data_IF_294149367847
#
_entry.id   IF_294149367847
#
_cell.length_a   1.000
_cell.length_b   1.000
_cell.length_c   1.000
_cell.angle_alpha   90.00
_cell.angle_beta   90.00
_cell.angle_gamma   90.00
#
_symmetry.space_group_name_H-M   'P 1'
#
loop_
_entity.id
_entity.type
_entity.pdbx_description
1 polymer ?
#
# COMPACT_ATOMS: atom_id res chain seq x y z
N UNK A 1 5.85 0.63 -37.27
CA UNK A 1 6.91 1.33 -35.78
C UNK A 1 8.40 2.03 -36.26
N UNK A 2 8.96 0.73 -37.49
CA UNK A 2 10.27 0.74 -37.95
C UNK A 2 10.19 2.16 -38.85
N UNK A 3 9.09 2.33 -39.66
CA UNK A 3 8.98 4.02 -39.57
C UNK A 3 8.98 5.18 -39.34
N UNK A 4 8.42 5.07 -38.12
CA UNK A 4 8.29 6.25 -37.17
C UNK A 4 9.96 6.35 -36.71
N UNK A 5 10.13 5.05 -36.24
CA UNK A 5 11.66 5.24 -35.51
C UNK A 5 12.89 5.40 -36.48
N UNK A 6 12.96 5.26 -37.39
CA UNK A 6 13.72 5.92 -38.97
C UNK A 6 13.02 7.49 -39.00
N UNK A 7 12.04 7.95 -38.74
CA UNK A 7 11.83 9.26 -39.18
C UNK A 7 12.51 9.92 -37.83
N UNK A 8 12.49 9.26 -36.48
CA UNK A 8 12.91 10.67 -35.22
C UNK A 8 14.05 10.11 -35.36
N UNK A 9 15.08 8.88 -36.06
CA UNK A 9 16.25 8.66 -36.13
C UNK A 9 17.42 9.83 -37.22
N UNK A 10 16.38 10.03 -38.30
CA UNK A 10 17.05 11.05 -39.46
C UNK A 10 16.53 11.89 -39.19
N UNK A 11 16.10 12.37 -38.48
CA UNK A 11 15.66 14.35 -38.76
C UNK A 11 16.48 14.94 -37.75
N UNK A 12 16.89 15.63 -37.76
CA UNK A 12 17.92 16.50 -36.80
C UNK A 12 16.80 17.54 -36.28
N UNK A 13 16.73 17.04 -34.89
CA UNK A 13 15.59 18.33 -33.77
C UNK A 13 16.36 18.65 -33.02
N UNK A 14 16.13 20.40 -33.49
CA UNK A 14 15.85 21.08 -31.77
C UNK A 14 15.70 20.49 -30.85
N UNK A 15 16.48 20.12 -29.80
CA UNK A 15 15.90 19.79 -28.82
C UNK A 15 15.10 20.65 -27.83
N UNK A 16 14.06 20.61 -27.61
CA UNK A 16 13.23 21.59 -26.43
C UNK A 16 14.00 21.30 -24.99
N UNK A 17 14.83 20.68 -24.90
CA UNK A 17 15.03 20.88 -23.27
C UNK A 17 15.77 22.01 -23.16
N UNK A 18 16.30 22.78 -24.29
CA UNK A 18 16.79 24.28 -24.21
C UNK A 18 15.76 24.99 -23.43
N UNK A 19 14.46 24.95 -23.95
CA UNK A 19 13.63 26.37 -23.39
C UNK A 19 13.11 25.33 -22.06
N UNK A 20 13.27 24.08 -21.82
CA UNK A 20 12.72 23.59 -20.37
C UNK A 20 13.94 24.93 -18.97
N UNK A 21 15.19 24.34 -19.58
CA UNK A 21 16.58 24.85 -18.55
C UNK A 21 16.36 26.49 -18.18
N UNK A 22 15.62 27.01 -19.58
CA UNK A 22 15.96 28.34 -19.23
C UNK A 22 14.42 29.32 -18.74
N UNK A 23 13.45 28.47 -19.09
CA UNK A 23 12.38 28.97 -18.53
C UNK A 23 11.95 28.38 -17.19
N UNK A 24 12.49 27.03 -16.31
CA UNK A 24 11.73 26.53 -15.27
C UNK A 24 11.72 27.07 -13.96
N UNK A 25 12.64 28.41 -14.02
CA UNK A 25 12.91 29.29 -12.49
C UNK A 25 11.76 30.38 -13.01
N UNK A 26 11.98 31.07 -14.25
CA UNK A 26 11.03 32.22 -14.46
C UNK A 26 9.53 31.89 -14.66
N UNK A 27 9.50 30.73 -15.24
CA UNK A 27 8.12 30.45 -15.65
C UNK A 27 7.51 29.60 -14.34
N UNK A 28 8.24 28.49 -14.11
CA UNK A 28 7.94 27.44 -12.98
C UNK A 28 7.97 27.54 -11.04
N UNK A 29 8.95 28.88 -11.32
CA UNK A 29 9.38 28.86 -9.94
C UNK A 29 10.05 28.29 -9.26
N UNK A 30 10.72 26.82 -10.15
CA UNK A 30 11.40 25.88 -8.97
C UNK A 30 12.78 25.67 -9.93
N UNK A 31 13.06 25.32 -8.80
CA UNK A 31 14.74 24.91 -9.80
C UNK A 31 15.06 23.42 -9.79
N UNK A 32 14.06 22.62 -9.46
CA UNK A 32 14.02 21.17 -9.58
C UNK A 32 13.26 21.41 -10.84
N UNK A 33 14.09 21.55 -12.32
CA UNK A 33 13.46 21.30 -13.56
C UNK A 33 12.82 20.00 -13.57
N UNK A 34 13.11 18.71 -13.42
CA UNK A 34 12.05 17.40 -13.33
C UNK A 34 11.23 17.75 -12.58
N UNK A 35 10.73 17.87 -11.45
CA UNK A 35 9.30 18.86 -11.05
C UNK A 35 8.01 19.75 -11.57
N UNK A 36 8.85 20.70 -12.27
CA UNK A 36 8.86 21.84 -12.72
C UNK A 36 8.35 21.51 -14.14
N UNK A 37 9.34 20.55 -14.95
CA UNK A 37 8.30 20.20 -15.78
C UNK A 37 7.31 19.21 -15.72
N UNK A 38 6.90 18.31 -15.00
CA UNK A 38 6.05 17.48 -14.65
C UNK A 38 4.44 18.28 -13.90
N UNK A 39 5.16 19.61 -13.37
CA UNK A 39 4.00 19.63 -12.71
C UNK A 39 3.16 21.13 -13.63
N UNK A 40 4.15 21.72 -13.80
CA UNK A 40 4.15 23.23 -14.61
C UNK A 40 3.73 23.06 -16.42
N UNK A 41 4.79 22.77 -16.84
CA UNK A 41 5.25 22.39 -18.27
C UNK A 41 4.39 21.40 -19.19
N UNK A 42 4.21 20.37 -18.16
CA UNK A 42 3.37 18.94 -18.36
C UNK A 42 2.75 18.59 -17.57
N UNK A 43 2.54 19.11 -16.65
CA UNK A 43 1.30 18.74 -15.08
C UNK A 43 0.15 17.53 -16.12
N UNK A 44 -0.04 18.16 -16.93
CA UNK A 44 -1.07 17.01 -18.36
C UNK A 44 -0.68 15.52 -18.16
N UNK A 45 0.56 15.10 -18.14
CA UNK A 45 1.01 13.87 -18.16
C UNK A 45 1.22 13.55 -16.80
N UNK A 46 1.31 14.09 -15.69
CA UNK A 46 1.10 13.31 -14.16
C UNK A 46 -0.31 13.49 -13.79
N UNK A 47 -0.86 14.65 -14.30
CA UNK A 47 -2.73 14.02 -13.70
C UNK A 47 -2.77 12.42 -15.37
N UNK A 48 -2.42 12.95 -15.89
CA UNK A 48 -3.20 11.09 -16.88
C UNK A 48 -2.41 9.74 -16.21
N UNK A 49 -1.23 10.08 -15.69
CA UNK A 49 -0.57 9.19 -14.56
C UNK A 49 -1.12 8.71 -13.75
N UNK A 50 -1.35 9.68 -13.04
CA UNK A 50 -2.49 9.27 -11.66
C UNK A 50 -3.40 8.67 -12.33
N UNK A 51 -3.99 9.26 -12.87
CA UNK A 51 -5.78 8.85 -13.17
C UNK A 51 -5.42 7.81 -13.51
N UNK A 52 -4.74 7.06 -14.46
CA UNK A 52 -4.13 5.46 -15.15
C UNK A 52 -4.04 4.67 -13.92
N UNK A 53 -3.27 5.36 -12.41
CA UNK A 53 -3.59 4.20 -11.77
C UNK A 53 -4.69 4.36 -10.94
N UNK A 54 -5.19 5.31 -10.55
CA UNK A 54 -6.59 4.89 -9.80
C UNK A 54 -7.38 4.32 -10.59
N UNK A 55 -7.37 4.27 -12.10
CA UNK A 55 -8.37 3.32 -12.61
C UNK A 55 -7.65 1.62 -12.33
N UNK A 56 -6.41 1.40 -12.98
CA UNK A 56 -5.77 0.17 -12.33
C UNK A 56 -6.14 -0.59 -10.86
N UNK A 57 -6.38 0.67 -9.79
CA UNK A 57 -6.51 0.21 -9.00
C UNK A 57 -8.03 -0.01 -8.65
N UNK A 58 -8.81 0.29 -9.00
CA UNK A 58 -10.09 0.15 -9.06
C UNK A 58 -10.16 -1.14 -10.51
N UNK A 59 -9.91 -1.43 -11.26
CA UNK A 59 -10.31 -2.48 -11.98
C UNK A 59 -9.39 -3.40 -10.99
N UNK A 60 -8.43 -3.47 -10.65
CA UNK A 60 -7.77 -4.66 -9.37
C UNK A 60 -8.88 -4.87 -8.67
N UNK A 61 -9.69 -4.02 -7.58
CA UNK A 61 -10.68 -4.07 -6.98
C UNK A 61 -11.96 -5.12 -7.56
N UNK A 62 -12.61 -4.67 -8.96
CA UNK A 62 -13.19 -4.64 -9.60
C UNK A 62 -13.03 -6.40 -10.30
N UNK A 63 -12.10 -6.53 -10.47
CA UNK A 63 -11.98 -8.14 -10.60
C UNK A 63 -11.80 -9.00 -9.52
N UNK A 64 -11.15 -8.63 -8.32
CA UNK A 64 -11.41 -9.42 -7.34
C UNK A 64 -12.11 -9.70 -6.48
N UNK A 65 -13.63 -8.73 -6.34
CA UNK A 65 -14.26 -8.47 -5.73
C UNK A 65 -15.30 -10.15 -6.01
N UNK A 66 -15.02 -10.31 -7.13
CA UNK A 66 -15.69 -11.57 -7.60
C UNK A 66 -14.93 -12.65 -7.32
N UNK A 67 -13.83 -12.94 -6.95
CA UNK A 67 -13.03 -14.02 -7.02
C UNK A 67 -13.19 -15.19 -5.94
N UNK A 68 -13.64 -15.93 -5.52
CA UNK A 68 -13.66 -16.75 -4.96
C UNK A 68 -12.09 -17.91 -4.70
N UNK A 69 -11.33 -17.42 -4.38
CA UNK A 69 -9.78 -18.04 -4.38
C UNK A 69 -10.06 -19.24 -3.37
N UNK A 70 -10.06 -20.45 -3.54
CA UNK A 70 -9.55 -21.45 -2.41
C UNK A 70 -7.89 -21.78 -2.58
N UNK A 71 -7.78 -21.12 -1.19
CA UNK A 71 -6.28 -22.18 -0.83
C UNK A 71 -6.68 -23.42 -0.47
N UNK A 72 -5.72 -24.15 -0.87
CA UNK A 72 -5.81 -25.60 -0.15
C UNK A 72 -5.43 -25.61 0.80
N UNK A 73 -6.02 -26.44 1.81
CA UNK A 73 -5.74 -26.74 3.35
C UNK A 73 -4.24 -27.36 3.48
N UNK A 74 -3.29 -27.62 2.50
CA UNK A 74 -2.08 -27.88 2.79
C UNK A 74 -1.02 -27.20 2.42
N UNK A 75 0.29 -26.76 2.16
CA UNK A 75 1.24 -26.42 1.11
C UNK A 75 1.58 -27.72 0.50
N UNK A 76 2.34 -27.70 -0.73
CA UNK A 76 2.89 -28.33 -1.49
C UNK A 76 3.75 -29.60 -1.12
N UNK A 77 4.45 -29.37 0.68
CA UNK A 77 5.27 -30.22 1.42
C UNK A 77 3.69 -30.98 2.29
N UNK A 78 2.13 -30.98 2.11
CA UNK A 78 1.81 -31.48 2.93
C UNK A 78 1.26 -30.54 4.41
N UNK A 79 2.02 -30.08 4.34
CA UNK A 79 1.77 -28.98 6.03
C UNK A 79 1.00 -28.09 6.32
N UNK A 80 0.10 -28.17 7.33
CA UNK A 80 -0.55 -27.15 7.60
C UNK A 80 0.07 -25.62 7.27
N UNK A 81 -0.49 -24.34 6.07
CA UNK A 81 0.35 -23.38 6.47
C UNK A 81 0.42 -22.81 7.74
N UNK A 82 1.45 -22.53 7.98
CA UNK A 82 2.19 -21.79 9.20
C UNK A 82 1.64 -20.19 9.37
N UNK A 83 0.83 -19.63 9.33
CA UNK A 83 0.79 -18.02 9.15
C UNK A 83 1.07 -17.59 10.60
N UNK A 84 1.36 -18.18 12.13
CA UNK A 84 1.33 -17.63 13.05
C UNK A 84 2.74 -17.35 13.74
N UNK A 85 3.94 -17.07 12.93
CA UNK A 85 4.89 -16.67 13.53
C UNK A 85 5.66 -15.27 12.80
N UNK A 86 4.96 -14.15 12.84
CA UNK A 86 5.52 -13.22 11.92
C UNK A 86 6.64 -12.75 13.06
N UNK A 87 7.97 -13.00 12.35
CA UNK A 87 9.14 -13.13 12.84
C UNK A 87 9.28 -11.21 13.70
N UNK A 88 9.78 -11.71 14.63
CA UNK A 88 9.85 -10.75 15.94
C UNK A 88 10.52 -9.52 14.99
N UNK A 89 11.65 -9.69 14.90
CA UNK A 89 12.68 -8.71 14.32
C UNK A 89 11.86 -7.77 13.37
N UNK A 90 11.24 -8.29 12.51
CA UNK A 90 10.55 -7.54 11.08
C UNK A 90 9.47 -6.99 11.56
N UNK A 91 8.83 -7.31 12.47
CA UNK A 91 7.73 -6.35 13.58
C UNK A 91 8.39 -5.41 14.22
N UNK A 92 9.46 -5.26 14.92
CA UNK A 92 10.36 -4.24 15.43
C UNK A 92 10.69 -3.31 14.19
N UNK A 93 11.57 -4.04 13.46
CA UNK A 93 11.99 -2.48 12.22
C UNK A 93 10.99 -2.10 11.61
N UNK A 94 9.53 -2.78 11.49
CA UNK A 94 8.65 -2.03 10.85
C UNK A 94 8.20 -0.65 11.71
N UNK A 95 7.93 -0.85 12.85
CA UNK A 95 7.58 -0.10 13.69
C UNK A 95 8.46 1.11 14.03
N UNK A 96 9.94 1.27 13.71
CA UNK A 96 10.71 1.92 14.03
C UNK A 96 10.68 2.53 12.35
N UNK A 97 10.91 1.86 11.25
CA UNK A 97 10.50 2.35 10.06
C UNK A 97 9.84 2.88 9.66
N UNK A 98 8.78 2.91 9.71
CA UNK A 98 7.05 3.53 9.36
C UNK A 98 7.78 5.14 10.12
N UNK A 99 8.11 5.50 11.62
CA UNK A 99 8.11 6.83 11.49
C UNK A 99 8.98 7.68 10.69
N UNK A 100 10.07 6.71 10.78
CA UNK A 100 11.26 7.75 10.00
C UNK A 100 10.88 7.86 8.37
N UNK A 101 10.50 6.97 7.80
CA UNK A 101 9.77 6.96 6.21
C UNK A 101 8.81 8.28 6.34
N UNK A 102 7.96 8.20 7.15
CA UNK A 102 7.23 9.82 7.44
C UNK A 102 7.83 11.14 7.15
N UNK A 103 8.92 11.03 8.27
CA UNK A 103 9.46 12.43 8.40
C UNK A 103 9.98 12.35 7.16
N UNK A 104 10.72 11.48 6.61
CA UNK A 104 11.79 11.27 5.31
C UNK A 104 10.78 11.78 3.94
N UNK A 105 9.29 11.36 4.03
CA UNK A 105 8.58 11.73 3.04
C UNK A 105 7.93 13.22 3.21
N UNK A 106 8.01 13.55 4.46
CA UNK A 106 7.17 15.13 4.61
C UNK A 106 8.72 15.80 3.99
N UNK A 107 9.61 15.60 4.27
CA UNK A 107 10.86 16.80 3.65
C UNK A 107 10.96 16.62 2.39
N UNK A 108 10.73 15.31 1.55
CA UNK A 108 10.84 14.94 0.30
C UNK A 108 9.77 15.59 -0.69
N UNK A 109 8.55 15.76 0.20
CA UNK A 109 7.23 16.68 -0.39
C UNK A 109 7.85 17.88 -0.21
N UNK A 110 7.93 18.59 0.58
CA UNK A 110 8.11 19.79 1.11
C UNK A 110 9.54 20.72 0.32
N UNK A 111 10.60 20.03 0.06
CA UNK A 111 11.55 20.21 -0.78
C UNK A 111 11.22 20.26 -2.14
N UNK A 112 10.35 19.48 -2.89
CA UNK A 112 10.35 18.89 -4.53
C UNK A 112 10.34 20.02 -5.28
N UNK A 113 9.56 21.17 -5.21
CA UNK A 113 9.97 22.02 -5.94
C UNK A 113 11.50 22.83 -6.49
N UNK A 114 12.35 22.67 -5.59
CA UNK A 114 13.36 23.04 -5.58
C UNK A 114 14.41 22.29 -5.39
N UNK A 115 14.14 20.91 -5.21
CA UNK A 115 14.97 19.69 -5.09
C UNK A 115 14.47 18.74 -5.60
N UNK A 116 15.40 17.43 -5.78
CA UNK A 116 14.98 16.68 -6.38
C UNK A 116 14.01 15.74 -4.82
N UNK A 117 12.37 15.68 -5.43
CA UNK A 117 11.26 14.82 -4.42
C UNK A 117 10.17 15.09 -5.22
N UNK A 118 9.21 16.07 -4.71
CA UNK A 118 7.48 15.85 -5.10
C UNK A 118 6.47 14.72 -4.80
N UNK A 119 5.43 14.71 -5.16
CA UNK A 119 4.24 14.22 -4.55
C UNK A 119 4.21 12.65 -4.85
N UNK A 120 4.99 12.40 -5.77
CA UNK A 120 5.04 11.43 -6.76
C UNK A 120 5.93 10.36 -6.29
N UNK A 121 7.35 10.73 -6.11
CA UNK A 121 7.99 10.17 -5.03
C UNK A 121 7.57 10.12 -3.18
N UNK A 122 7.26 11.05 -2.73
CA UNK A 122 6.78 11.28 -1.47
C UNK A 122 5.50 10.24 -1.32
N UNK A 123 4.67 9.83 -2.37
CA UNK A 123 3.67 9.09 -2.39
C UNK A 123 4.28 7.47 -2.38
N UNK A 124 5.36 7.14 -3.49
CA UNK A 124 5.94 5.92 -3.35
C UNK A 124 6.32 5.51 -2.12
N UNK A 125 7.06 6.55 -1.46
CA UNK A 125 8.20 6.34 -0.34
C UNK A 125 7.24 5.99 0.72
N UNK A 126 5.98 6.55 1.22
CA UNK A 126 4.96 6.25 1.88
C UNK A 126 4.42 4.96 1.62
N UNK A 127 4.18 4.61 0.53
CA UNK A 127 3.71 3.38 -0.21
C UNK A 127 4.23 2.37 0.59
N UNK A 128 5.69 1.95 0.06
CA UNK A 128 6.59 1.30 0.47
C UNK A 128 6.59 1.06 2.07
N UNK A 129 6.38 2.15 2.84
CA UNK A 129 6.66 1.43 4.13
C UNK A 129 5.31 1.41 5.03
N UNK A 130 3.94 1.83 4.26
CA UNK A 130 3.16 1.07 4.29
C UNK A 130 3.01 -0.63 4.38
N UNK A 131 3.59 -0.80 2.93
CA UNK A 131 3.56 -1.92 2.44
C UNK A 131 4.14 -2.95 3.76
N UNK A 132 5.54 -2.46 3.81
CA UNK A 132 6.46 -3.02 5.35
C UNK A 132 5.51 -3.50 6.11
N UNK A 133 4.53 -2.48 6.27
CA UNK A 133 3.87 -2.64 8.03
C UNK A 133 2.77 -3.77 7.68
N UNK A 134 2.21 -4.13 6.52
CA UNK A 134 1.25 -4.93 5.94
C UNK A 134 1.76 -6.43 5.86
N UNK A 135 3.24 -6.61 5.57
CA UNK A 135 4.04 -7.31 5.48
C UNK A 135 4.75 -7.80 7.24
N UNK A 136 4.67 -6.97 8.21
CA UNK A 136 5.01 -7.36 9.44
C UNK A 136 3.93 -7.76 10.64
N UNK A 137 2.77 -6.51 10.17
CA UNK A 137 1.59 -6.84 11.04
C UNK A 137 0.82 -7.64 11.01
N UNK A 138 0.38 -7.61 9.72
CA UNK A 138 -0.71 -8.53 8.80
C UNK A 138 -1.75 -7.00 8.58
N UNK A 139 -2.62 -7.43 7.58
CA UNK A 139 -3.58 -6.24 7.08
C UNK A 139 -4.48 -5.52 8.38
N UNK A 140 -4.59 -6.55 9.20
CA UNK A 140 -6.28 -5.71 10.23
C UNK A 140 -5.26 -4.53 10.88
N UNK A 141 -3.62 -4.80 11.33
CA UNK A 141 -2.53 -3.62 12.14
C UNK A 141 -2.62 -2.63 11.15
N UNK A 142 -2.23 -3.20 10.30
CA UNK A 142 -1.74 -2.61 9.01
C UNK A 142 -3.17 -0.99 8.44
N UNK A 143 -4.32 -2.06 8.50
CA UNK A 143 -5.32 -0.91 8.05
C UNK A 143 -5.54 0.03 9.14
N UNK A 144 -5.62 -0.56 10.59
CA UNK A 144 -5.89 0.12 11.95
C UNK A 144 -4.60 1.29 11.84
N UNK A 145 -3.65 1.91 11.41
CA UNK A 145 -2.79 2.69 11.72
C UNK A 145 -3.07 3.76 10.55
N UNK A 146 -4.04 2.97 9.52
CA UNK A 146 -4.60 4.44 8.50
C UNK A 146 -6.12 4.50 8.77
N UNK A 147 -6.37 4.54 10.42
CA UNK A 147 -7.68 5.33 11.00
C UNK A 147 -8.66 4.27 10.15
N UNK A 148 -8.67 2.74 10.50
CA UNK A 148 -9.67 1.84 9.90
C UNK A 148 -9.92 1.78 8.45
N UNK A 149 -9.59 1.72 7.69
CA UNK A 149 -9.55 1.82 6.19
C UNK A 149 -10.04 0.49 5.85
N UNK A 150 -11.57 0.20 5.50
CA UNK A 150 -11.84 -0.85 4.50
C UNK A 150 -11.65 -0.59 2.94
N UNK A 151 -11.32 -1.59 2.49
CA UNK A 151 -10.95 -1.46 0.53
C UNK A 151 -11.81 0.27 -0.20
N UNK A 152 -12.95 0.07 0.28
CA UNK A 152 -13.64 0.83 -0.39
C UNK A 152 -13.31 2.35 0.15
N UNK A 153 -12.86 2.53 1.67
CA UNK A 153 -12.01 4.06 2.03
C UNK A 153 -10.97 4.82 1.06
N UNK A 154 -10.00 3.23 0.54
CA UNK A 154 -9.21 4.28 -0.19
C UNK A 154 -9.67 4.41 -1.67
N UNK A 155 -10.87 3.94 -1.98
CA UNK A 155 -11.32 4.40 -3.39
C UNK A 155 -11.82 5.91 -2.60
N UNK A 156 -12.26 6.60 -2.17
CA UNK A 156 -12.29 7.81 -1.82
C UNK A 156 -11.18 8.38 -1.56
N UNK A 157 -10.04 7.92 -1.26
CA UNK A 157 -8.83 8.56 -0.98
C UNK A 157 -8.48 8.96 -2.65
N UNK A 158 -8.49 8.12 -3.95
CA UNK A 158 -8.12 7.99 -4.78
C UNK A 158 -9.12 9.10 -5.60
N UNK A 159 -9.97 9.36 -5.08
CA UNK A 159 -11.05 10.28 -5.57
C UNK A 159 -10.85 11.89 -5.44
N UNK A 160 -10.37 11.85 -3.69
CA UNK A 160 -10.17 13.03 -3.75
C UNK A 160 -8.57 13.38 -3.91
N UNK A 161 -7.76 12.44 -3.94
CA UNK A 161 -6.60 12.79 -4.25
C UNK A 161 -6.56 13.78 -5.78
N UNK A 162 -7.29 13.02 -6.64
CA UNK A 162 -7.76 13.51 -8.39
C UNK A 162 -8.41 14.53 -8.40
N UNK A 163 -10.18 14.64 -7.12
CA UNK A 163 -10.37 16.34 -7.30
C UNK A 163 -9.60 17.32 -6.83
N UNK A 164 -8.62 17.00 -6.47
CA UNK A 164 -7.77 17.96 -5.72
C UNK A 164 -6.39 18.23 -6.96
N UNK A 165 -6.18 17.43 -7.39
CA UNK A 165 -5.01 17.45 -8.75
C UNK A 165 -5.84 18.17 -9.92
N UNK A 166 -7.21 17.89 -10.21
CA UNK A 166 -8.38 18.78 -11.41
C UNK A 166 -8.57 20.35 -10.79
N UNK A 167 -8.94 20.16 -9.15
CA UNK A 167 -9.69 21.73 -8.95
C UNK A 167 -8.29 22.85 -8.90
N UNK A 168 -7.21 22.22 -8.53
CA UNK A 168 -6.05 22.57 -8.76
C UNK A 168 -5.61 23.34 -10.62
N UNK A 169 -5.95 22.57 -11.32
CA UNK A 169 -5.77 22.45 -12.92
C UNK A 169 -7.13 23.74 -13.29
N UNK A 170 -8.00 22.97 -12.56
CA UNK A 170 -9.56 24.19 -13.28
C UNK A 170 -8.83 25.77 -12.50
N UNK A 171 -8.26 25.81 -11.22
CA UNK A 171 -7.86 27.16 -10.45
C UNK A 171 -7.12 27.65 -11.35
N UNK A 172 -6.11 27.12 -12.24
CA UNK A 172 -5.87 28.37 -12.86
C UNK A 172 -6.03 29.20 -13.76
N UNK A 173 -7.85 29.09 -14.54
CA UNK A 173 -8.89 29.39 -14.89
C UNK A 173 -9.33 31.07 -14.52
N UNK A 174 -9.91 30.62 -13.46
CA UNK A 174 -9.71 31.52 -12.43
C UNK A 174 -8.77 33.22 -12.15
N UNK A 175 -7.76 33.08 -12.93
CA UNK A 175 -6.80 33.63 -12.73
C UNK A 175 -6.08 34.12 -14.31
N UNK A 176 -7.41 33.62 -15.09
CA UNK A 176 -7.44 34.19 -17.01
C UNK A 176 -5.88 33.00 -17.28
N UNK A 177 -5.19 31.90 -16.69
CA UNK A 177 -4.15 31.07 -17.15
C UNK A 177 -4.44 29.91 -17.68
N UNK A 178 -3.74 29.36 -18.63
CA UNK A 178 -3.99 28.04 -18.92
C UNK A 178 -4.59 26.90 -17.82
N UNK A 179 -4.90 25.70 -18.22
CA UNK A 179 -5.71 24.71 -17.20
C UNK A 179 -3.88 24.26 -16.53
N UNK A 180 -3.83 23.87 -15.64
CA UNK A 180 -2.49 23.25 -14.97
C UNK A 180 -1.33 24.40 -14.95
N UNK A 181 -1.69 25.86 -15.49
CA UNK A 181 -0.36 26.84 -14.91
C UNK A 181 -0.42 27.14 -13.58
N UNK A 182 0.66 27.22 -12.84
CA UNK A 182 1.22 27.06 -11.69
C UNK A 182 1.63 28.39 -11.42
N UNK A 183 0.59 29.00 -10.22
CA UNK A 183 0.97 30.32 -9.74
C UNK A 183 1.70 30.08 -8.56
N UNK A 184 2.91 30.77 -8.65
CA UNK A 184 3.76 31.26 -7.35
C UNK A 184 3.89 32.28 -7.03
N UNK A 185 3.66 31.96 -5.37
CA UNK A 185 3.70 33.57 -4.54
C UNK A 185 5.16 33.40 -3.27
N UNK A 186 5.14 34.00 -2.50
CA UNK A 186 5.87 33.87 -1.42
C UNK A 186 5.38 35.31 -0.49
N UNK A 187 4.74 34.59 -0.11
CA UNK A 187 3.77 34.69 1.52
C UNK A 187 4.91 34.83 2.25
N UNK A 188 5.46 35.90 2.74
CA UNK A 188 5.88 35.97 4.29
C UNK A 188 5.28 35.72 5.11
N UNK A 189 5.43 34.50 5.79
CA UNK A 189 4.63 34.47 7.35
C UNK A 189 5.50 34.65 8.42
N UNK A 190 4.73 35.38 9.54
CA UNK A 190 5.62 35.83 10.51
C UNK A 190 6.25 34.81 11.30
N UNK A 191 5.94 33.62 10.94
CA UNK A 191 6.84 32.89 11.78
C UNK A 191 7.15 31.44 11.05
N UNK A 192 7.08 31.53 10.29
CA UNK A 192 7.66 30.64 9.08
C UNK A 192 8.95 30.86 8.25
N UNK A 193 8.91 32.32 7.74
CA UNK A 193 9.62 33.23 6.95
C UNK A 193 9.37 33.11 5.83
N UNK A 194 9.91 33.32 4.50
CA UNK A 194 8.85 33.19 3.47
C UNK A 194 8.98 32.05 2.71
N UNK A 195 7.48 31.09 2.53
CA UNK A 195 7.41 30.11 2.37
C UNK A 195 6.88 30.29 0.50
N UNK A 196 7.84 29.83 -0.55
CA UNK A 196 7.38 29.53 -1.68
C UNK A 196 6.14 28.73 -1.71
N UNK A 197 4.77 28.75 -1.39
CA UNK A 197 3.73 28.93 -1.82
C UNK A 197 3.12 28.59 -3.34
N UNK A 198 3.64 27.54 -4.05
CA UNK A 198 3.31 27.63 -5.39
C UNK A 198 2.06 26.81 -5.65
N UNK A 199 0.95 26.55 -6.27
CA UNK A 199 -0.27 26.00 -6.35
C UNK A 199 0.17 24.50 -7.12
N UNK A 200 1.66 24.47 -7.36
CA UNK A 200 2.19 23.22 -8.07
C UNK A 200 2.08 22.35 -6.76
N UNK A 201 2.47 22.69 -5.14
CA UNK A 201 2.62 21.79 -4.12
C UNK A 201 1.35 21.73 -3.74
N UNK A 202 -0.01 22.00 -4.19
CA UNK A 202 -1.37 21.72 -3.96
C UNK A 202 -1.81 20.41 -5.02
N UNK A 203 -1.31 20.40 -6.42
CA UNK A 203 -1.39 19.36 -7.64
C UNK A 203 0.09 17.93 -6.76
N UNK A 204 0.91 18.55 -6.31
CA UNK A 204 1.76 17.59 -5.59
C UNK A 204 0.88 16.86 -4.77
N UNK A 205 0.03 17.46 -3.66
CA UNK A 205 -0.36 17.01 -2.75
C UNK A 205 -1.77 16.12 -3.47
N UNK A 206 -2.62 16.16 -4.40
CA UNK A 206 -3.45 15.31 -5.05
C UNK A 206 -2.59 14.12 -5.45
N UNK A 207 -1.45 13.98 -6.55
CA UNK A 207 -0.94 13.19 -6.82
C UNK A 207 -0.36 12.15 -5.62
N UNK A 208 -0.10 12.94 -4.47
CA UNK A 208 0.64 11.81 -3.58
C UNK A 208 -0.82 11.16 -2.78
N UNK A 209 -1.66 11.56 -2.35
CA UNK A 209 -2.74 11.20 -2.27
C UNK A 209 -3.03 10.23 -2.84
N UNK A 210 -3.24 10.20 -4.05
CA UNK A 210 -3.45 9.19 -5.56
C UNK A 210 -2.58 7.82 -5.12
N UNK A 211 -1.42 8.39 -5.26
CA UNK A 211 -0.34 7.12 -5.01
C UNK A 211 -0.65 5.94 -3.98
N UNK A 212 -0.27 6.96 -2.73
CA UNK A 212 -0.87 6.39 -1.26
C UNK A 212 -1.87 5.89 -1.48
N UNK A 213 -3.31 6.04 -2.21
CA UNK A 213 -4.58 5.50 -1.72
C UNK A 213 -4.87 4.43 -2.82
N UNK A 214 -3.42 4.62 -4.19
CA UNK A 214 -4.26 3.88 -5.18
C UNK A 214 -3.35 2.36 -4.33
N UNK A 215 -2.13 2.36 -4.00
CA UNK A 215 -1.31 1.29 -3.71
C UNK A 215 -2.21 0.57 -2.41
N UNK A 216 -2.71 1.32 -1.49
CA UNK A 216 -3.16 0.49 -0.29
C UNK A 216 -4.53 0.12 -0.64
N UNK A 217 -5.36 0.84 -1.77
CA UNK A 217 -6.32 -0.35 -2.76
C UNK A 217 -6.20 -1.49 -2.82
N UNK A 218 -4.90 -1.91 -3.68
CA UNK A 218 -4.62 -2.80 -4.28
C UNK A 218 -3.71 -3.52 -3.14
N UNK A 219 -3.32 -3.53 -2.09
CA UNK A 219 -3.03 -4.19 -0.84
C UNK A 219 -4.15 -4.84 0.18
N UNK A 220 -4.88 -3.80 0.21
CA UNK A 220 -5.94 -4.22 1.05
C UNK A 220 -7.12 -5.28 0.24
N UNK A 221 -7.14 -4.90 -1.04
CA UNK A 221 -7.93 -6.12 -1.72
C UNK A 221 -7.64 -7.49 -2.08
N UNK A 222 -5.90 -7.52 -2.32
CA UNK A 222 -5.06 -8.64 -2.33
C UNK A 222 -5.54 -9.53 -0.95
N UNK A 223 -5.00 -8.53 0.43
CA UNK A 223 -4.93 -9.09 1.85
C UNK A 223 -6.50 -10.11 1.59
N UNK A 224 -7.98 -9.07 1.30
CA UNK A 224 -9.03 -9.67 1.60
C UNK A 224 -8.74 -10.37 1.05
N UNK A 225 -8.81 -11.03 -0.26
CA UNK A 225 -9.31 -12.35 -1.10
C UNK A 225 -8.25 -13.75 -0.14
N UNK A 226 -7.18 -13.65 0.40
CA UNK A 226 -6.38 -14.35 1.11
C UNK A 226 -7.02 -14.36 2.24
N UNK A 227 -7.88 -13.77 3.10
CA UNK A 227 -8.82 -14.22 4.18
C UNK A 227 -9.82 -14.89 3.86
N UNK A 228 -10.82 -14.59 3.34
CA UNK A 228 -12.01 -15.05 2.65
C UNK A 228 -11.74 -16.34 2.69
N UNK A 229 -10.67 -17.08 1.93
CA UNK A 229 -10.64 -18.64 1.85
C UNK A 229 -10.54 -18.98 3.17
N UNK A 230 -9.45 -18.43 4.17
CA UNK A 230 -9.98 -19.05 5.60
C UNK A 230 -11.17 -18.91 5.91
N UNK A 231 -11.90 -18.12 6.31
CA UNK A 231 -13.35 -17.91 6.74
C UNK A 231 -14.05 -19.16 6.39
N UNK A 232 -14.38 -20.09 4.98
CA UNK A 232 -15.07 -20.60 4.49
C UNK A 232 -14.79 -21.94 5.00
N UNK A 233 -14.44 -22.33 6.16
CA UNK A 233 -13.95 -23.54 7.10
C UNK A 233 -14.69 -23.78 8.25
N UNK A 234 -15.97 -24.54 7.35
CA UNK A 234 -16.86 -25.02 8.05
C UNK A 234 -16.09 -26.29 8.48
N UNK A 235 -16.04 -26.97 9.44
CA UNK A 235 -15.24 -28.29 9.26
C UNK A 235 -16.25 -28.91 8.73
N UNK A 236 -15.99 -29.79 8.17
CA UNK A 236 -16.42 -30.79 7.32
C UNK A 236 -16.81 -32.02 8.69
N UNK A 237 -18.26 -31.93 8.96
CA UNK A 237 -18.67 -32.41 9.98
C UNK A 237 -18.39 -34.27 8.89
N UNK A 238 -17.79 -34.90 9.03
CA UNK A 238 -17.79 -36.18 8.25
C UNK A 238 -18.75 -36.53 8.54
N UNK A 239 -19.94 -37.25 7.46
CA UNK A 239 -21.28 -38.35 7.71
C UNK A 239 -20.39 -39.55 9.12
N UNK A 240 -21.41 -39.30 9.86
CA UNK A 240 -21.07 -40.46 10.89
C UNK A 240 -20.93 -41.69 10.36
N UNK A 241 -19.81 -42.57 10.09
CA UNK A 241 -19.88 -43.65 9.47
C UNK A 241 -21.29 -44.58 10.41
N UNK A 242 -22.21 -44.89 9.43
CA UNK A 242 -23.10 -45.44 10.19
C UNK A 242 -22.94 -47.14 10.61
N UNK A 243 -22.86 -47.03 11.74
CA UNK A 243 -22.93 -48.06 12.24
C UNK A 243 -24.09 -49.20 12.48
N UNK A 244 -24.49 -50.17 11.49
CA UNK A 244 -25.12 -51.15 11.32
C UNK A 244 -25.95 -51.34 12.72
N UNK A 245 -27.38 -51.21 12.96
CA UNK A 245 -27.58 -52.47 13.64
C UNK A 245 -28.04 -52.63 15.08
N UNK A 246 -29.75 -52.53 14.51
CA UNK A 246 -30.71 -53.36 15.35
C UNK A 246 -30.76 -53.20 16.85
N UNK A 247 -31.83 -52.49 17.54
CA UNK A 247 -32.21 -52.91 18.96
C UNK A 247 -32.69 -51.46 19.94
N UNK A 248 -34.29 -51.61 19.58
CA UNK A 248 -35.25 -51.98 20.43
C UNK A 248 -34.87 -50.60 22.33
N UNK A 249 -35.42 -50.21 22.46
CA UNK A 249 -36.27 -50.22 24.34
C UNK A 249 -35.97 -48.85 24.78
N UNK A 250 -37.17 -48.86 24.69
CA UNK A 250 -38.01 -47.59 26.05
C UNK A 250 -36.66 -47.14 27.07
N UNK A 251 -36.52 -46.20 27.75
CA UNK A 251 -36.71 -45.88 29.10
C UNK A 251 -35.58 -44.88 29.88
N UNK A 252 -35.89 -43.82 30.37
CA UNK A 252 -35.61 -43.21 31.57
C UNK A 252 -34.12 -42.82 31.80
N UNK A 253 -34.05 -41.36 32.21
CA UNK A 253 -33.53 -40.93 33.24
C UNK A 253 -31.91 -40.67 33.57
N UNK A 254 -31.72 -39.11 33.93
CA UNK A 254 -30.73 -38.50 33.88
C UNK A 254 -29.82 -38.87 34.85
N UNK A 255 -28.39 -38.69 34.70
CA UNK A 255 -27.83 -38.70 35.69
C UNK A 255 -26.07 -38.75 35.20
N UNK A 256 -25.93 -37.37 35.59
CA UNK A 256 -24.69 -36.58 34.77
C UNK A 256 -23.23 -38.12 35.79
N UNK A 257 -22.36 -38.71 35.22
CA UNK A 257 -21.64 -39.45 35.34
C UNK A 257 -19.88 -38.44 35.30
N UNK A 258 -19.41 -39.24 36.05
CA UNK A 258 -18.16 -38.46 36.18
C UNK A 258 -16.79 -38.11 35.27
N UNK A 259 -16.28 -37.52 34.45
CA UNK A 259 -15.19 -37.02 34.04
C UNK A 259 -14.15 -38.34 33.66
N UNK A 260 -13.65 -39.14 32.97
CA UNK A 260 -12.58 -40.03 32.92
C UNK A 260 -11.46 -39.66 33.31
N UNK A 261 -10.51 -39.88 34.21
CA UNK A 261 -9.42 -39.24 35.00
C UNK A 261 -8.34 -39.37 33.55
N UNK A 262 -7.36 -38.65 33.73
CA UNK A 262 -6.11 -38.90 32.37
C UNK A 262 -5.15 -39.80 33.08
N UNK A 263 -4.49 -40.19 31.97
CA UNK A 263 -3.62 -41.33 32.21
C UNK A 263 -2.34 -40.84 32.32
N UNK A 264 -2.00 -40.87 33.10
CA UNK A 264 -0.55 -40.70 34.42
C UNK A 264 0.88 -41.11 32.81
N UNK A 265 1.21 -39.98 33.15
CA UNK A 265 2.37 -40.37 32.21
C UNK A 265 3.74 -41.05 32.54
N UNK A 266 4.48 -42.53 32.30
CA UNK A 266 5.43 -42.99 32.91
C UNK A 266 6.90 -42.37 32.89
N UNK A 267 7.43 -41.81 33.99
CA UNK A 267 8.57 -40.85 34.47
C UNK A 267 9.77 -42.07 34.29
N UNK A 268 10.62 -42.42 32.37
CA UNK A 268 11.19 -42.58 32.35
C UNK A 268 12.35 -42.04 31.35
N UNK A 269 13.45 -42.23 31.72
CA UNK A 269 14.68 -41.71 30.92
C UNK A 269 15.12 -40.36 30.89
N UNK A 270 15.99 -39.82 31.25
CA UNK A 270 16.71 -38.40 30.48
C UNK A 270 18.22 -39.02 30.69
N UNK A 271 18.16 -38.63 29.05
CA UNK A 271 19.16 -38.72 28.74
C UNK A 271 20.66 -38.30 29.10
N UNK A 272 21.55 -38.62 29.77
CA UNK A 272 22.68 -37.32 30.53
C UNK A 272 22.74 -36.77 29.35
N UNK A 273 23.61 -35.29 29.07
CA UNK A 273 24.46 -34.43 28.29
C UNK A 273 25.78 -34.53 28.89
N UNK A 274 26.85 -35.21 28.24
CA UNK A 274 28.34 -35.50 28.79
C UNK A 274 28.72 -33.79 28.82
N UNK A 275 29.54 -33.41 30.31
CA UNK A 275 29.94 -32.44 29.93
C UNK A 275 31.25 -31.80 29.54
N UNK A 276 31.27 -30.92 28.75
CA UNK A 276 32.34 -30.28 27.62
C UNK A 276 33.57 -29.79 28.71
N UNK A 277 34.59 -30.54 28.62
CA UNK A 277 35.83 -30.02 28.82
C UNK A 277 36.52 -29.08 28.92
N UNK A 278 36.66 -27.91 29.58
CA UNK A 278 37.58 -26.74 29.23
C UNK A 278 38.87 -26.65 28.82
N UNK A 279 39.89 -26.33 28.10
CA UNK A 279 41.32 -26.07 27.77
C UNK A 279 41.23 -24.69 26.83
N UNK A 280 41.86 -23.69 27.47
CA UNK A 280 42.94 -22.43 27.50
C UNK A 280 42.35 -21.69 26.36
#
# INVERSE_FOLDING_TARGET
>A
MAWVSWLMLTRDHESISWYFLEQSLPLGGGTNLVNVILVDFRGYDTFGEITVLGIAAVGVLALLDGMRTRRPALDPAGQPWSYSQEPLMLRMAARVVLPMALVVTAFIFWRGHNLPGGGFIAGLVTAVALVLQYMAMGQAQAEALVRGAGGRRFVRWIGIGLAIAWLTGVGAFVFGKPFLTSAHGHPSLPLLGELPLATAALFDLGVFITVVGATMLMLSVLGSASKETARDRRPIVMPGRGGDGRGEGLGGGASAGPLPSRPAIPSGDRPAYPAGEGST
#
